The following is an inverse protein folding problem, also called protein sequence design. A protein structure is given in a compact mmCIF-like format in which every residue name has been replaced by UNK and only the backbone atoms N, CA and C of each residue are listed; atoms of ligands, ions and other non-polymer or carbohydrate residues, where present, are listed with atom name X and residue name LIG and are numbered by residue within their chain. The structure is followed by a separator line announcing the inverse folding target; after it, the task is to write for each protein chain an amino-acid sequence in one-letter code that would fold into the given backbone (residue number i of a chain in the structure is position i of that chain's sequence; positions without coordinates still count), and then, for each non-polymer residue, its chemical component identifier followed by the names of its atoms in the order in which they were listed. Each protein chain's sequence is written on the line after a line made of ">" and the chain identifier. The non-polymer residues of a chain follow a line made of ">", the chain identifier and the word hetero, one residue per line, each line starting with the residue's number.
data_IF_005676226250
#
_entry.id   IF_005676226250
#
_cell.length_a   1.000
_cell.length_b   1.000
_cell.length_c   1.000
_cell.angle_alpha   90.00
_cell.angle_beta   90.00
_cell.angle_gamma   90.00
#
_symmetry.space_group_name_H-M   'P 1'
#
loop_
_entity.id
_entity.type
_entity.pdbx_description
1 polymer ?
#
# COMPACT_ATOMS: atom_id res chain seq x y z
N UNK A 1 -11.83 -1.34 -7.91
CA UNK A 1 -12.08 -2.66 -7.61
C UNK A 1 -11.85 -3.60 -6.43
N UNK A 2 -12.52 -4.73 -5.95
CA UNK A 2 -12.81 -5.38 -4.86
C UNK A 2 -11.37 -5.80 -4.12
N UNK A 3 -10.55 -5.75 -4.84
CA UNK A 3 -8.92 -6.03 -4.06
C UNK A 3 -8.72 -4.67 -3.54
N UNK A 4 -8.78 -4.07 -4.16
CA UNK A 4 -8.48 -2.31 -3.93
C UNK A 4 -9.30 -1.73 -2.12
N UNK A 5 -10.70 -2.53 -2.46
CA UNK A 5 -11.38 -2.22 -1.11
C UNK A 5 -11.25 -2.85 -0.01
N UNK A 6 -11.05 -4.29 -0.41
CA UNK A 6 -10.44 -4.92 0.72
C UNK A 6 -8.80 -4.46 1.44
N UNK A 7 -8.35 -4.17 0.87
CA UNK A 7 -6.63 -3.77 1.71
C UNK A 7 -6.82 -2.44 1.34
N UNK A 8 -7.82 -1.51 1.42
CA UNK A 8 -7.76 0.13 1.94
C UNK A 8 -8.50 0.05 3.51
N UNK A 9 -9.61 -1.25 3.63
CA UNK A 9 -10.31 -1.75 4.70
C UNK A 9 -8.96 -2.33 5.80
N UNK A 10 -8.19 -3.23 5.42
CA UNK A 10 -7.54 -4.08 6.24
C UNK A 10 -6.21 -3.33 6.84
N UNK A 11 -5.89 -2.45 5.95
CA UNK A 11 -4.82 -0.72 6.26
C UNK A 11 -5.36 -0.02 7.45
N UNK A 12 -7.15 0.73 7.00
CA UNK A 12 -7.48 1.49 8.08
C UNK A 12 -8.05 0.61 9.54
N UNK A 13 -7.63 -0.34 9.57
CA UNK A 13 -7.87 -1.04 11.08
C UNK A 13 -6.85 -1.26 11.64
N UNK A 14 -5.35 -0.84 11.79
CA UNK A 14 -4.07 -0.73 11.96
C UNK A 14 -3.99 0.66 12.27
N UNK A 15 -4.13 1.80 11.60
CA UNK A 15 -4.47 3.46 11.35
C UNK A 15 -3.83 4.27 10.33
N UNK A 16 -3.06 5.29 9.93
CA UNK A 16 -3.28 6.18 9.13
C UNK A 16 -1.72 6.46 9.01
N UNK A 17 -1.31 5.28 8.28
CA UNK A 17 0.50 5.18 8.26
C UNK A 17 0.37 4.45 6.71
N UNK A 18 1.48 4.12 6.59
CA UNK A 18 2.08 3.77 4.96
C UNK A 18 2.10 1.77 5.58
N UNK A 19 1.28 1.36 5.27
CA UNK A 19 1.19 -0.29 5.40
C UNK A 19 0.94 -1.34 3.83
N UNK A 20 2.06 -2.45 3.86
CA UNK A 20 1.74 -2.99 2.44
C UNK A 20 0.47 -3.98 3.24
N UNK A 21 -0.70 -4.67 2.06
CA UNK A 21 -1.38 -5.51 2.11
C UNK A 21 -1.03 -6.91 1.42
N UNK A 22 -0.76 -7.72 2.18
CA UNK A 22 -0.79 -8.91 1.06
C UNK A 22 -2.68 -9.74 1.33
N UNK A 23 -2.58 -9.79 -0.20
CA UNK A 23 -4.22 -10.49 -0.45
C UNK A 23 -3.88 -11.83 -1.02
N UNK A 24 -4.67 -12.65 -1.22
CA UNK A 24 -5.13 -13.94 -2.10
C UNK A 24 -6.53 -13.86 -2.60
N UNK A 25 -6.23 -13.67 -3.80
CA UNK A 25 -7.96 -14.40 -4.39
C UNK A 25 -7.77 -16.01 -4.73
N UNK A 26 -9.04 -16.51 -4.31
CA UNK A 26 -9.29 -18.08 -4.60
C UNK A 26 -10.50 -17.77 -5.24
N UNK A 27 -10.81 -19.04 -5.88
CA UNK A 27 -12.56 -19.22 -6.24
C UNK A 27 -13.27 -19.01 -4.94
N UNK A 28 -13.19 -19.27 -3.63
CA UNK A 28 -13.73 -19.04 -2.76
C UNK A 28 -13.36 -17.54 -2.14
N UNK A 29 -12.92 -16.39 -2.74
CA UNK A 29 -13.10 -14.82 -2.66
C UNK A 29 -11.71 -14.70 -2.14
N UNK A 30 -11.82 -12.90 -1.92
CA UNK A 30 -10.42 -12.67 -1.54
C UNK A 30 -9.98 -12.67 -0.30
N UNK A 31 -8.93 -13.05 -0.07
CA UNK A 31 -8.38 -13.04 1.57
C UNK A 31 -6.99 -12.08 1.84
N UNK A 32 -7.21 -11.39 3.35
CA UNK A 32 -6.02 -10.50 3.14
C UNK A 32 -5.31 -11.64 4.32
N UNK A 33 -4.22 -11.63 4.29
CA UNK A 33 -3.16 -12.99 4.52
C UNK A 33 -2.09 -12.03 5.08
N UNK A 34 -1.58 -10.79 5.08
CA UNK A 34 -0.83 -10.12 6.16
C UNK A 34 -0.70 -8.65 6.16
N UNK A 35 -1.12 -7.76 7.32
CA UNK A 35 -0.21 -6.43 6.85
C UNK A 35 0.74 -6.22 7.56
N UNK A 36 2.06 -5.24 6.83
CA UNK A 36 3.14 -5.03 6.83
C UNK A 36 3.27 -4.05 7.39
N UNK A 37 3.50 -2.94 8.62
CA UNK A 37 4.18 -1.57 8.99
C UNK A 37 4.85 -1.06 8.38
N UNK A 38 6.40 -1.98 7.93
CA UNK A 38 7.10 -1.17 7.17
C UNK A 38 7.59 -2.13 6.10
N UNK A 39 6.40 -1.94 4.83
CA UNK A 39 6.86 -2.76 4.02
C UNK A 39 7.88 -2.06 3.00
N UNK A 40 8.15 -3.37 2.45
CA UNK A 40 9.36 -2.98 1.40
C UNK A 40 8.95 -2.00 0.15
N UNK A 41 9.68 -1.83 -0.95
CA UNK A 41 9.40 -0.81 -1.73
C UNK A 41 10.50 -0.89 -2.28
N UNK A 42 10.75 -0.99 -3.95
CA UNK A 42 11.51 -1.68 -4.75
C UNK A 42 11.39 -0.71 -6.08
N UNK A 43 12.74 -0.52 -6.56
CA UNK A 43 12.70 -0.02 -7.63
C UNK A 43 12.64 -1.00 -8.57
N UNK A 44 12.06 -1.08 -9.98
CA UNK A 44 11.12 -1.88 -10.84
C UNK A 44 10.11 -2.13 -10.74
N UNK A 45 9.49 -2.28 -9.70
CA UNK A 45 8.06 -2.82 -9.31
C UNK A 45 7.15 -1.74 -8.47
N UNK A 46 6.93 -0.88 -7.87
CA UNK A 46 6.10 -0.18 -7.81
C UNK A 46 6.41 1.11 -8.42
N UNK A 47 7.36 1.16 -9.25
CA UNK A 47 7.72 2.20 -10.54
C UNK A 47 7.69 1.48 -11.80
N UNK A 48 7.05 0.69 -12.07
CA UNK A 48 6.95 -0.12 -13.31
C UNK A 48 6.33 0.69 -14.03
N UNK A 49 4.90 1.23 -13.04
CA UNK A 49 3.93 1.85 -13.88
C UNK A 49 4.26 3.80 -14.25
N UNK A 50 4.30 4.08 -12.89
CA UNK A 50 4.38 5.28 -12.80
C UNK A 50 5.74 6.29 -12.97
N UNK A 51 6.42 5.59 -12.77
CA UNK A 51 7.84 6.13 -12.52
C UNK A 51 8.46 6.64 -11.90
N UNK A 52 9.02 7.62 -12.20
CA UNK A 52 9.18 8.89 -10.69
C UNK A 52 8.45 9.89 -10.04
N UNK A 53 6.98 9.41 -10.59
CA UNK A 53 5.77 9.52 -10.01
C UNK A 53 5.66 9.44 -8.67
N UNK A 54 5.80 7.81 -8.60
CA UNK A 54 5.18 7.14 -7.21
C UNK A 54 6.23 8.21 -6.10
N UNK A 55 7.70 7.81 -6.29
CA UNK A 55 8.50 7.60 -5.70
C UNK A 55 8.31 9.34 -5.15
N UNK A 56 8.03 10.17 -6.07
CA UNK A 56 7.50 11.97 -5.82
C UNK A 56 6.39 11.76 -4.80
N UNK A 57 5.16 11.25 -4.74
CA UNK A 57 3.98 10.93 -4.49
C UNK A 57 4.76 10.64 -2.80
N UNK A 58 4.91 9.51 -2.67
CA UNK A 58 5.12 8.46 -1.54
C UNK A 58 6.06 9.61 -0.52
N UNK A 59 7.01 10.24 -1.59
CA UNK A 59 8.04 11.30 -0.29
C UNK A 59 7.16 12.89 0.25
N UNK A 60 6.30 13.10 -0.79
CA UNK A 60 5.48 14.54 -0.57
C UNK A 60 4.60 13.89 0.78
N UNK A 61 3.98 12.85 0.78
CA UNK A 61 3.30 12.11 1.80
C UNK A 61 3.85 12.38 2.85
N UNK A 62 5.01 11.54 3.44
CA UNK A 62 5.92 11.41 4.26
C UNK A 62 6.03 12.70 5.39
N UNK A 63 6.34 13.96 3.80
CA UNK A 63 7.26 15.15 4.47
C UNK A 63 5.47 15.94 4.90
N UNK A 64 4.46 15.79 4.23
CA UNK A 64 2.90 16.64 4.72
C UNK A 64 2.69 15.82 5.95
N UNK A 65 2.82 14.02 6.25
CA UNK A 65 2.41 13.61 7.58
C UNK A 65 3.71 14.33 8.51
N UNK A 66 4.98 14.21 8.27
CA UNK A 66 5.50 14.66 9.73
C UNK A 66 5.72 16.66 10.19
N UNK A 67 4.99 17.24 9.57
CA UNK A 67 4.65 18.74 10.00
C UNK A 67 5.83 19.67 8.90
N UNK A 68 5.78 19.14 7.86
CA UNK A 68 6.40 19.73 6.37
C UNK A 68 5.58 20.72 6.15
#
# INVERSE_FOLDING_TARGET
>A
PAVLDIGLRAAKLIGDGLYGVDIKETPNGIFVVEVNDNPNIEHGVEDEAEKDQVWIQLTRWFIDKLGG
#
